data_IF_603098667038
#
_entry.id   IF_603098667038
#
_cell.length_a   1.000
_cell.length_b   1.000
_cell.length_c   1.000
_cell.angle_alpha   90.00
_cell.angle_beta   90.00
_cell.angle_gamma   90.00
#
_symmetry.space_group_name_H-M   'P 1'
#
loop_
_entity.id
_entity.type
_entity.pdbx_description
1 polymer ?
#
# COMPACT_ATOMS: atom_id res chain seq x y z
N UNK A 1 -15.09 -8.67 17.75
CA UNK A 1 -13.29 -8.18 18.50
C UNK A 1 -13.72 -6.75 18.01
N UNK A 2 -13.85 -5.64 19.32
CA UNK A 2 -14.02 -4.68 18.84
C UNK A 2 -12.51 -3.91 18.69
N UNK A 3 -12.41 -3.74 17.41
CA UNK A 3 -11.04 -3.18 17.32
C UNK A 3 -10.99 -1.71 17.42
N UNK A 4 -10.86 -1.26 18.90
CA UNK A 4 -11.20 0.56 19.31
C UNK A 4 -10.04 0.94 18.18
N UNK A 5 -10.52 2.44 17.54
CA UNK A 5 -9.99 2.94 16.42
C UNK A 5 -9.55 4.08 17.19
N UNK A 6 -8.08 4.42 16.55
CA UNK A 6 -7.41 5.61 17.24
C UNK A 6 -7.63 6.83 15.89
N UNK A 7 -7.80 7.69 16.56
CA UNK A 7 -7.58 9.10 15.87
C UNK A 7 -6.69 9.24 14.71
N UNK A 8 -6.66 9.22 13.32
CA UNK A 8 -5.54 9.53 12.73
C UNK A 8 -5.09 10.64 12.63
N UNK A 9 -3.76 10.58 12.85
CA UNK A 9 -3.41 12.33 13.56
C UNK A 9 -2.71 12.31 11.91
N UNK A 10 -2.78 14.33 11.83
CA UNK A 10 -1.60 14.64 10.82
C UNK A 10 -0.64 13.92 10.20
N UNK A 11 0.35 13.61 11.10
CA UNK A 11 1.39 12.81 10.82
C UNK A 11 1.11 11.71 10.08
N UNK A 12 0.13 10.87 9.91
CA UNK A 12 -0.01 9.31 9.40
C UNK A 12 0.08 9.46 7.79
N UNK A 13 -0.01 10.56 7.17
CA UNK A 13 -0.20 10.48 5.71
C UNK A 13 1.08 11.02 5.54
N UNK A 14 2.52 11.12 6.33
CA UNK A 14 3.66 11.80 5.83
C UNK A 14 5.00 10.49 5.04
N UNK A 15 4.09 9.51 5.30
CA UNK A 15 4.39 8.22 4.41
C UNK A 15 4.68 8.58 3.24
N UNK A 16 3.58 9.23 2.83
CA UNK A 16 2.95 9.17 0.82
C UNK A 16 4.25 10.16 0.32
N UNK A 17 4.90 10.86 1.35
CA UNK A 17 6.25 11.40 0.54
C UNK A 17 7.52 10.52 0.02
N UNK A 18 7.37 9.14 0.66
CA UNK A 18 8.55 8.35 0.15
C UNK A 18 7.58 7.34 -0.51
N UNK A 19 6.31 7.53 -0.77
CA UNK A 19 5.51 6.34 -1.38
C UNK A 19 5.95 5.63 -2.62
N UNK A 20 6.90 6.04 -3.59
CA UNK A 20 7.43 5.62 -4.77
C UNK A 20 8.17 4.22 -4.11
N UNK A 21 9.45 5.02 -3.30
CA UNK A 21 10.19 3.94 -2.66
C UNK A 21 9.49 2.84 -2.07
N UNK A 22 8.29 3.17 -1.12
CA UNK A 22 7.92 2.23 -0.30
C UNK A 22 7.03 0.99 -1.09
N UNK A 23 6.71 1.33 -2.44
CA UNK A 23 5.63 0.76 -3.17
C UNK A 23 7.18 -0.42 -4.10
N UNK A 24 7.71 0.46 -4.20
CA UNK A 24 9.20 -0.87 -5.19
C UNK A 24 9.80 -1.57 -3.92
N UNK A 25 9.77 -1.24 -2.35
CA UNK A 25 10.17 -2.38 -1.59
C UNK A 25 9.27 -3.44 -1.45
N UNK A 26 7.78 -3.00 -1.13
CA UNK A 26 6.63 -3.81 -1.35
C UNK A 26 6.04 -4.92 -2.27
N UNK A 27 7.02 -4.13 -3.38
CA UNK A 27 6.39 -4.86 -4.73
C UNK A 27 7.42 -6.61 -4.80
N UNK A 28 8.73 -6.25 -4.17
CA UNK A 28 9.86 -6.91 -4.22
C UNK A 28 9.84 -8.17 -2.88
N UNK A 29 8.80 -7.87 -1.95
CA UNK A 29 8.85 -8.94 -0.70
C UNK A 29 8.79 -10.10 -1.38
N UNK A 30 8.14 -10.59 -1.86
CA UNK A 30 8.00 -12.28 -1.99
C UNK A 30 9.65 -12.64 -2.73
N UNK A 31 9.80 -11.95 -3.83
CA UNK A 31 10.75 -11.98 -4.59
C UNK A 31 12.29 -11.94 -4.01
N UNK A 32 12.55 -11.05 -2.86
CA UNK A 32 13.45 -10.78 -1.97
C UNK A 32 13.87 -11.89 -0.89
N UNK A 33 15.51 -11.88 -1.34
CA UNK A 33 16.23 -13.03 -0.89
C UNK A 33 16.56 -12.91 0.97
N UNK A 34 15.55 -11.81 1.65
CA UNK A 34 15.25 -11.53 2.60
C UNK A 34 14.87 -12.83 4.00
N UNK A 35 15.60 -12.67 4.38
CA UNK A 35 15.41 -14.20 5.18
C UNK A 35 15.01 -13.88 6.64
N UNK A 36 14.32 -14.37 7.14
CA UNK A 36 13.56 -14.32 8.80
C UNK A 36 14.86 -14.89 9.71
N UNK A 37 15.18 -14.05 10.61
CA UNK A 37 16.21 -14.32 11.59
C UNK A 37 15.64 -15.95 12.13
N UNK A 38 16.56 -16.88 12.91
CA UNK A 38 15.82 -18.46 13.19
C UNK A 38 15.58 -17.91 14.77
N UNK A 39 14.92 -16.97 15.12
CA UNK A 39 13.98 -17.03 16.48
C UNK A 39 12.85 -16.01 15.90
N UNK A 40 12.41 -15.53 14.58
CA UNK A 40 10.93 -15.22 14.15
C UNK A 40 10.33 -16.76 13.88
N UNK A 41 9.23 -16.87 15.23
CA UNK A 41 8.36 -17.82 14.94
C UNK A 41 6.87 -17.71 14.23
N UNK A 42 6.86 -17.35 12.81
CA UNK A 42 5.65 -17.02 12.14
C UNK A 42 4.51 -18.49 12.59
N UNK A 43 4.97 -19.38 12.97
CA UNK A 43 4.31 -20.54 13.07
C UNK A 43 3.43 -20.62 14.31
N UNK A 44 3.77 -20.44 14.94
CA UNK A 44 3.92 -20.32 16.28
C UNK A 44 2.67 -18.92 16.65
N UNK A 45 3.40 -17.75 16.23
CA UNK A 45 2.47 -16.48 16.54
C UNK A 45 1.08 -17.04 15.40
N UNK A 46 1.19 -17.55 14.31
CA UNK A 46 -0.31 -17.63 13.34
C UNK A 46 -0.97 -18.74 14.42
N UNK A 47 -0.76 -19.48 15.04
CA UNK A 47 -1.71 -20.52 15.70
C UNK A 47 -2.08 -19.71 16.55
N UNK A 48 -1.75 -18.69 17.71
CA UNK A 48 -2.04 -18.36 18.25
C UNK A 48 -3.44 -17.01 18.26
N UNK A 49 -2.02 -16.34 17.37
CA UNK A 49 -3.66 -15.08 16.82
C UNK A 49 -3.83 -14.98 15.44
N UNK A 50 -4.29 -15.74 14.90
CA UNK A 50 -4.70 -15.79 13.14
C UNK A 50 -4.95 -17.11 13.27
N UNK A 51 -5.67 -18.08 14.36
CA UNK A 51 -6.00 -19.48 14.52
C UNK A 51 -7.21 -19.81 13.28
N UNK A 52 -7.99 -19.12 12.83
CA UNK A 52 -9.25 -19.03 11.92
C UNK A 52 -8.51 -19.23 10.66
N UNK A 53 -7.14 -18.59 10.20
CA UNK A 53 -6.72 -18.61 9.44
C UNK A 53 -5.10 -18.56 9.38
N UNK A 54 -4.58 -19.86 9.79
CA UNK A 54 -3.37 -20.18 10.39
C UNK A 54 -2.38 -20.07 8.87
N UNK A 55 -2.70 -19.87 8.01
CA UNK A 55 -1.59 -20.30 6.26
C UNK A 55 -1.56 -18.75 6.33
N UNK A 56 -2.87 -17.85 6.62
CA UNK A 56 -2.55 -16.10 5.80
C UNK A 56 -1.83 -15.61 6.85
N UNK A 57 -2.03 -16.03 7.93
CA UNK A 57 -1.63 -14.83 9.30
C UNK A 57 0.09 -15.50 9.17
N UNK A 58 0.09 -16.47 9.37
CA UNK A 58 1.72 -16.91 8.66
C UNK A 58 2.51 -16.53 7.81
N UNK A 59 1.91 -16.25 6.47
CA UNK A 59 2.15 -15.77 5.52
C UNK A 59 2.74 -13.66 5.87
N UNK A 60 1.22 -13.42 6.54
CA UNK A 60 1.33 -11.65 6.46
C UNK A 60 2.89 -11.31 7.83
N UNK A 61 2.85 -12.57 8.51
CA UNK A 61 3.90 -12.59 9.69
C UNK A 61 4.87 -12.38 8.89
N UNK A 62 5.28 -13.34 7.86
CA UNK A 62 6.76 -13.25 7.57
C UNK A 62 6.83 -12.58 6.32
N UNK A 63 5.57 -12.02 5.54
CA UNK A 63 5.79 -10.36 4.76
C UNK A 63 6.35 -9.25 5.70
N UNK A 64 5.80 -9.22 6.56
CA UNK A 64 5.62 -7.90 7.64
C UNK A 64 7.03 -7.86 8.30
N UNK A 65 8.08 -9.01 8.64
CA UNK A 65 9.04 -8.86 9.37
C UNK A 65 10.01 -8.51 8.04
N UNK A 66 9.88 -9.73 6.85
CA UNK A 66 10.62 -9.32 5.75
C UNK A 66 10.41 -7.69 5.37
N UNK A 67 9.38 -7.03 5.07
CA UNK A 67 9.41 -5.39 5.10
C UNK A 67 9.80 -4.43 5.99
N UNK A 68 9.69 -4.86 7.13
CA UNK A 68 10.61 -4.62 8.47
C UNK A 68 12.03 -4.15 8.38
N UNK A 69 12.39 -5.49 7.96
CA UNK A 69 13.89 -5.18 7.48
C UNK A 69 14.75 -5.00 6.05
N UNK A 70 13.21 -4.35 4.88
CA UNK A 70 13.86 -3.90 4.45
C UNK A 70 14.17 -2.06 4.05
N UNK A 71 12.98 -1.85 5.25
CA UNK A 71 13.31 -0.04 5.48
C UNK A 71 14.52 0.27 6.62
N UNK A 72 15.21 1.01 5.98
CA UNK A 72 16.58 1.25 6.28
C UNK A 72 16.42 2.18 7.46
N UNK A 73 15.21 2.88 7.67
CA UNK A 73 15.59 3.96 8.76
C UNK A 73 14.43 3.58 9.86
N UNK A 74 14.11 2.39 9.70
CA UNK A 74 12.89 1.79 10.95
C UNK A 74 13.45 1.57 12.30
N UNK A 75 15.41 1.81 12.42
CA UNK A 75 15.41 0.96 13.47
C UNK A 75 16.38 3.02 13.92
N UNK A 76 16.70 3.88 13.30
CA UNK A 76 17.10 4.59 13.63
C UNK A 76 16.45 6.06 13.70
N UNK A 77 16.35 5.93 15.13
CA UNK A 77 15.15 7.18 15.85
C UNK A 77 16.13 8.38 15.67
N UNK A 78 16.75 8.88 15.23
CA UNK A 78 17.52 10.24 14.55
C UNK A 78 17.12 10.87 13.29
N UNK A 79 16.97 9.88 12.39
CA UNK A 79 16.30 9.86 11.11
C UNK A 79 15.26 10.39 10.98
N UNK A 80 14.82 11.66 9.66
CA UNK A 80 13.78 12.00 9.41
C UNK A 80 12.84 11.05 8.77
N UNK A 81 13.05 10.21 8.17
CA UNK A 81 11.65 9.00 7.92
C UNK A 81 11.81 8.38 8.78
N UNK A 82 12.60 8.18 10.29
CA UNK A 82 11.92 6.91 11.19
C UNK A 82 10.34 6.91 11.16
N UNK A 83 10.05 8.03 11.61
CA UNK A 83 8.56 7.93 11.99
C UNK A 83 7.65 7.58 10.75
N UNK A 84 8.20 7.94 9.51
CA UNK A 84 7.29 7.89 8.22
C UNK A 84 7.06 6.32 8.08
N UNK A 85 8.62 5.52 7.86
CA UNK A 85 8.33 3.89 8.03
C UNK A 85 7.77 3.30 8.65
N UNK A 86 7.12 4.00 9.82
CA UNK A 86 6.40 3.11 11.08
C UNK A 86 5.46 3.33 10.54
N UNK A 87 4.44 4.73 10.06
CA UNK A 87 3.67 4.73 9.48
C UNK A 87 3.36 4.21 7.79
N UNK A 88 4.26 3.58 7.21
CA UNK A 88 4.33 3.42 6.53
C UNK A 88 3.57 1.83 6.80
N UNK A 89 4.59 0.83 7.92
CA UNK A 89 4.00 -0.48 8.15
C UNK A 89 2.71 -0.60 8.89
N UNK A 90 2.45 0.67 9.53
CA UNK A 90 1.34 0.39 10.11
C UNK A 90 -0.11 0.33 8.91
N UNK A 91 0.27 1.12 7.58
CA UNK A 91 -0.88 1.15 6.83
C UNK A 91 -0.78 -0.25 6.07
N UNK A 92 0.54 -0.67 6.05
CA UNK A 92 0.74 -1.84 5.41
C UNK A 92 0.18 -2.98 5.79
N UNK A 93 0.21 -3.03 7.37
CA UNK A 93 -0.76 -4.19 8.17
C UNK A 93 -1.75 -4.03 7.97
N UNK A 94 -2.53 -2.85 8.69
CA UNK A 94 -3.82 -2.47 8.39
C UNK A 94 -4.56 -3.21 7.17
N UNK A 95 -4.03 -2.90 5.71
CA UNK A 95 -4.32 -3.40 4.25
C UNK A 95 -4.56 -4.74 3.99
N UNK A 96 -3.31 -5.40 4.53
CA UNK A 96 -3.30 -6.70 4.21
C UNK A 96 -4.31 -7.47 5.45
N UNK A 97 -4.25 -6.86 6.79
CA UNK A 97 -5.60 -7.39 7.46
C UNK A 97 -6.70 -7.52 7.08
N UNK A 98 -7.20 -6.10 6.62
CA UNK A 98 -8.26 -5.77 5.72
C UNK A 98 -8.47 -6.89 4.50
N UNK A 99 -7.69 -6.84 3.73
CA UNK A 99 -8.18 -7.68 2.47
C UNK A 99 -7.89 -8.87 2.30
N UNK A 100 -7.30 -9.28 3.28
CA UNK A 100 -7.61 -11.38 3.99
C UNK A 100 -8.31 -11.51 4.43
N UNK A 101 -9.79 -10.60 5.10
CA UNK A 101 -10.22 -10.65 5.94
C UNK A 101 -10.22 -10.94 7.69
N UNK A 102 -8.96 -10.75 7.63
CA UNK A 102 -8.27 -11.18 9.25
C UNK A 102 -9.27 -10.33 9.76
N UNK A 103 -9.48 -8.91 9.65
CA UNK A 103 -9.99 -8.19 10.51
C UNK A 103 -11.18 -8.30 11.85
N UNK A 104 -11.91 -9.35 11.29
CA UNK A 104 -12.86 -10.19 11.96
C UNK A 104 -11.69 -11.11 13.63
N UNK A 105 -10.91 -11.45 13.14
CA UNK A 105 -10.15 -12.30 13.77
C UNK A 105 -9.21 -11.34 14.68
N UNK A 106 -8.52 -10.46 14.50
CA UNK A 106 -7.50 -9.45 15.14
C UNK A 106 -7.06 -8.40 14.34
N UNK A 107 -7.10 -7.31 15.59
CA UNK A 107 -6.78 -5.72 15.08
C UNK A 107 -5.42 -5.98 14.86
N UNK A 108 -4.65 -4.75 13.88
CA UNK A 108 -3.43 -4.73 13.68
C UNK A 108 -2.50 -4.12 14.96
N UNK A 109 -3.19 -4.16 15.88
CA UNK A 109 -2.80 -3.67 17.38
C UNK A 109 -2.26 -5.61 17.91
N UNK A 110 -3.17 -5.81 17.61
CA UNK A 110 -3.02 -7.30 18.56
C UNK A 110 -1.95 -7.94 17.46
N UNK A 111 -2.25 -7.48 16.24
CA UNK A 111 -1.44 -8.29 15.66
C UNK A 111 0.03 -8.20 15.86
N UNK A 112 0.23 -6.97 15.65
CA UNK A 112 1.71 -6.30 16.15
C UNK A 112 2.00 -6.57 17.31
N UNK A 113 1.60 -7.01 18.60
CA UNK A 113 1.69 -7.37 20.10
C UNK A 113 2.18 -8.97 19.88
N UNK A 114 1.38 -9.75 19.28
CA UNK A 114 1.94 -10.96 18.75
C UNK A 114 3.27 -11.22 17.74
N UNK A 115 3.22 -10.46 16.72
CA UNK A 115 4.95 -10.60 16.15
C UNK A 115 5.95 -9.88 17.42
N UNK A 116 5.57 -9.03 18.10
CA UNK A 116 6.84 -8.28 18.96
C UNK A 116 7.34 -9.43 19.78
N UNK A 117 6.11 -10.93 20.28
CA UNK A 117 6.30 -11.59 21.13
C UNK A 117 7.46 -12.89 20.36
N UNK A 118 6.34 -13.24 19.51
CA UNK A 118 7.01 -14.31 18.69
C UNK A 118 8.24 -14.10 17.37
N UNK A 119 8.44 -12.65 17.46
CA UNK A 119 9.65 -12.31 16.40
C UNK A 119 10.97 -11.57 17.20
N UNK A 120 11.04 -11.24 17.89
CA UNK A 120 11.30 -10.58 19.47
C UNK A 120 12.85 -10.46 18.50
N UNK A 121 13.63 -11.22 18.03
CA UNK A 121 14.80 -10.87 17.51
C UNK A 121 14.57 -10.63 16.30
N UNK A 122 14.05 -10.08 15.69
CA UNK A 122 13.95 -9.13 14.41
C UNK A 122 13.08 -7.69 15.05
N UNK A 123 12.32 -7.58 15.76
CA UNK A 123 11.67 -6.66 16.05
C UNK A 123 11.96 -5.72 17.55
N UNK A 124 12.31 -6.70 18.01
CA UNK A 124 12.76 -6.41 19.70
C UNK A 124 13.93 -5.23 19.73
N UNK A 125 14.66 -5.47 18.39
CA UNK A 125 16.03 -4.39 18.27
C UNK A 125 15.56 -3.03 18.24
N UNK A 126 14.44 -2.33 18.28
CA UNK A 126 14.25 -1.21 19.02
C UNK A 126 12.40 -0.92 18.87
N UNK A 127 12.47 -0.37 20.06
CA UNK A 127 10.93 -0.30 20.51
C UNK A 127 10.33 0.50 19.17
N UNK A 128 9.04 0.68 18.89
CA UNK A 128 8.34 1.15 18.16
C UNK A 128 8.20 2.63 18.56
N UNK A 129 7.81 4.13 17.67
CA UNK A 129 7.81 5.22 18.21
C UNK A 129 6.36 4.61 19.06
N UNK A 130 6.23 5.50 20.23
CA UNK A 130 4.91 5.19 20.96
C UNK A 130 3.77 5.38 19.75
N UNK A 131 2.78 4.37 20.22
CA UNK A 131 1.70 4.80 18.67
C UNK A 131 1.62 4.73 17.49
N UNK A 132 2.65 4.02 17.30
CA UNK A 132 2.82 3.99 15.65
C UNK A 132 2.52 3.00 14.92
N UNK A 133 1.76 2.04 15.66
CA UNK A 133 1.17 0.53 15.44
C UNK A 133 -0.62 0.64 15.94
N UNK A 134 -1.32 0.76 15.26
CA UNK A 134 -2.79 1.46 15.57
C UNK A 134 -3.74 0.33 14.45
N UNK A 135 -5.04 0.72 14.94
CA UNK A 135 -6.53 -0.17 13.92
C UNK A 135 -6.73 1.33 13.17
N UNK A 136 -6.56 1.26 11.79
CA UNK A 136 -6.54 2.26 10.87
C UNK A 136 -8.46 2.19 10.87
N UNK A 137 -9.52 3.31 11.03
CA UNK A 137 -10.66 3.41 10.55
C UNK A 137 -10.96 2.55 9.05
N UNK A 138 -12.07 1.79 8.71
CA UNK A 138 -12.17 1.38 7.53
C UNK A 138 -12.40 2.59 5.98
N UNK A 139 -12.78 3.75 6.72
CA UNK A 139 -13.43 4.92 6.22
C UNK A 139 -11.61 5.71 5.59
N UNK A 140 -10.65 5.84 6.55
CA UNK A 140 -9.33 6.29 5.98
C UNK A 140 -8.51 4.99 5.57
N UNK A 141 -8.95 4.27 6.04
CA UNK A 141 -7.58 3.39 5.51
C UNK A 141 -8.06 3.15 3.72
N UNK A 142 -9.63 3.22 3.22
CA UNK A 142 -9.76 3.32 2.19
C UNK A 142 -9.40 4.43 1.63
N UNK A 143 -9.19 5.70 2.01
CA UNK A 143 -8.83 6.70 1.26
C UNK A 143 -7.21 6.51 1.11
N UNK A 144 -6.50 6.09 1.89
CA UNK A 144 -4.82 5.82 2.17
C UNK A 144 -5.03 5.03 0.89
N UNK A 145 -5.64 4.04 0.95
CA UNK A 145 -5.24 2.74 -0.50
C UNK A 145 -5.67 3.59 -1.84
N UNK A 146 -6.93 4.75 -2.06
CA UNK A 146 -7.19 4.96 -3.16
C UNK A 146 -5.55 5.85 -3.39
N UNK A 147 -5.06 6.56 -2.26
CA UNK A 147 -3.92 7.19 -3.01
C UNK A 147 -2.68 6.34 -3.20
N UNK A 148 -2.32 5.30 -2.37
CA UNK A 148 -1.49 4.35 -2.66
C UNK A 148 -2.01 4.11 -4.12
N UNK A 149 -2.81 3.08 -4.63
CA UNK A 149 -3.42 2.77 -5.94
C UNK A 149 -3.05 3.89 -6.80
N UNK A 150 -2.92 4.94 -6.56
CA UNK A 150 -2.57 6.16 -7.60
C UNK A 150 -1.41 6.17 -7.71
N UNK A 151 -0.39 6.25 -6.36
CA UNK A 151 1.06 6.06 -6.92
C UNK A 151 1.74 5.09 -7.34
N UNK A 152 0.85 3.86 -6.98
CA UNK A 152 1.13 2.62 -8.08
C UNK A 152 1.11 2.63 -9.79
N UNK A 153 -0.28 3.26 -10.32
CA UNK A 153 -0.66 3.14 -11.53
C UNK A 153 0.51 4.25 -12.07
N UNK A 154 0.40 5.72 -11.26
CA UNK A 154 1.72 6.49 -11.47
C UNK A 154 3.32 6.21 -11.46
N UNK A 155 3.36 5.85 -10.96
CA UNK A 155 4.61 4.97 -10.93
C UNK A 155 5.16 3.67 -12.78
N UNK A 156 4.10 3.16 -12.75
CA UNK A 156 3.70 2.00 -13.89
C UNK A 156 3.74 2.97 -15.14
N UNK A 157 3.05 4.29 -15.42
CA UNK A 157 2.77 5.19 -15.99
C UNK A 157 4.34 5.42 -16.66
N UNK A 158 4.83 5.96 -15.10
CA UNK A 158 6.25 6.66 -15.20
C UNK A 158 6.93 5.76 -15.81
N UNK A 159 7.36 4.76 -15.64
CA UNK A 159 8.19 3.26 -15.85
C UNK A 159 7.95 2.84 -17.45
N UNK A 160 6.61 3.18 -18.03
CA UNK A 160 6.09 2.66 -19.74
C UNK A 160 6.85 3.90 -20.32
N UNK A 161 6.31 5.46 -20.29
CA UNK A 161 7.01 6.70 -20.47
C UNK A 161 8.79 6.49 -20.54
N UNK A 162 9.60 6.79 -19.44
CA UNK A 162 10.49 6.80 -19.23
C UNK A 162 11.60 5.39 -19.24
N UNK A 163 10.75 4.27 -19.51
CA UNK A 163 11.70 2.99 -20.14
C UNK A 163 12.16 2.95 -21.95
N UNK A 164 12.24 1.24 -22.10
CA UNK A 164 12.75 1.21 -23.67
C UNK A 164 12.03 1.73 -24.57
N UNK A 165 12.10 2.48 -25.78
CA UNK A 165 11.81 3.21 -26.60
C UNK A 165 11.68 2.14 -27.70
N UNK A 166 11.22 2.24 -28.69
CA UNK A 166 9.46 2.75 -28.95
C UNK A 166 8.56 2.40 -27.75
N UNK A 167 7.31 3.65 -27.42
CA UNK A 167 6.62 3.27 -26.14
C UNK A 167 5.39 2.62 -27.22
N UNK A 168 4.89 1.34 -26.55
CA UNK A 168 3.62 0.92 -26.87
C UNK A 168 2.58 1.77 -26.35
N UNK A 169 1.97 2.88 -26.92
CA UNK A 169 0.95 3.78 -26.14
C UNK A 169 -0.51 2.62 -25.60
N UNK A 170 -0.62 1.82 -26.16
CA UNK A 170 -1.50 0.97 -25.80
C UNK A 170 -1.34 0.45 -24.34
N UNK A 171 -0.13 0.80 -23.62
CA UNK A 171 0.25 0.24 -22.49
C UNK A 171 -0.24 1.13 -21.24
N UNK A 172 -0.35 2.61 -21.69
CA UNK A 172 -0.55 3.74 -20.85
C UNK A 172 -2.36 3.75 -20.62
N UNK A 173 -3.12 2.50 -21.11
CA UNK A 173 -4.43 2.87 -21.28
C UNK A 173 -5.13 1.90 -19.54
N UNK A 174 -4.25 1.12 -19.32
CA UNK A 174 -4.64 0.14 -18.40
C UNK A 174 -4.14 1.49 -16.67
N UNK A 175 -3.00 1.70 -16.90
CA UNK A 175 -2.36 2.38 -15.80
C UNK A 175 -2.98 3.82 -15.56
N UNK A 176 -3.89 4.09 -16.47
CA UNK A 176 -3.73 5.79 -17.14
C UNK A 176 -5.48 5.87 -16.58
N UNK A 177 -6.60 4.70 -17.17
CA UNK A 177 -7.73 4.66 -16.73
C UNK A 177 -7.93 3.92 -15.30
N UNK A 178 -7.26 3.37 -14.26
CA UNK A 178 -7.10 2.98 -12.72
C UNK A 178 -6.55 3.83 -12.31
N UNK A 179 -5.74 5.15 -13.02
CA UNK A 179 -5.66 6.41 -11.65
C UNK A 179 -6.96 7.54 -12.35
N UNK A 180 -7.38 7.58 -13.07
CA UNK A 180 -8.62 8.16 -13.57
C UNK A 180 -9.97 7.71 -12.45
N UNK A 181 -9.74 6.42 -12.49
CA UNK A 181 -11.37 6.01 -11.71
C UNK A 181 -11.07 6.13 -10.04
N UNK A 182 -10.07 5.85 -9.63
CA UNK A 182 -8.94 6.48 -8.47
C UNK A 182 -9.26 7.74 -7.85
N UNK A 183 -8.90 8.81 -8.52
CA UNK A 183 -8.82 9.92 -8.84
C UNK A 183 -10.24 10.70 -8.40
N UNK A 184 -11.11 10.30 -9.12
CA UNK A 184 -12.47 10.25 -9.26
C UNK A 184 -12.86 10.27 -7.69
N UNK A 185 -12.75 8.85 -7.66
CA UNK A 185 -13.34 8.84 -6.30
C UNK A 185 -12.49 9.35 -5.02
N UNK A 186 -11.18 9.53 -5.13
CA UNK A 186 -10.91 10.36 -4.23
C UNK A 186 -10.95 11.74 -3.99
N UNK A 187 -11.12 12.15 -5.22
CA UNK A 187 -11.55 13.56 -4.87
C UNK A 187 -12.83 13.76 -4.88
N UNK A 188 -14.30 12.64 -4.99
CA UNK A 188 -15.40 13.32 -4.43
C UNK A 188 -15.35 12.94 -2.91
N UNK A 189 -14.40 11.94 -2.01
CA UNK A 189 -14.00 11.81 -0.89
C UNK A 189 -13.37 12.89 -0.09
N UNK A 190 -12.97 14.24 -0.77
CA UNK A 190 -11.89 15.36 -0.77
C UNK A 190 -13.21 16.15 -0.33
N UNK A 191 -13.89 15.77 1.28
CA UNK A 191 -14.71 17.17 1.28
C UNK A 191 -14.40 18.84 1.82
N UNK A 192 -12.86 18.88 2.57
CA UNK A 192 -12.24 19.91 2.84
C UNK A 192 -10.56 19.87 2.47
N UNK A 193 -10.23 20.64 1.82
CA UNK A 193 -8.97 20.68 0.67
C UNK A 193 -8.24 21.37 2.73
N UNK A 194 -8.19 21.53 3.47
CA UNK A 194 -7.54 21.91 4.49
C UNK A 194 -7.18 20.09 5.04
N UNK A 195 -7.89 19.34 4.93
CA UNK A 195 -7.73 17.80 5.58
C UNK A 195 -6.63 17.21 4.76
N UNK A 196 -5.16 16.31 5.51
CA UNK A 196 -4.58 15.66 5.30
C UNK A 196 -4.53 15.03 3.82
N UNK A 197 -5.70 13.84 3.67
CA UNK A 197 -5.62 13.50 2.53
C UNK A 197 -5.99 14.23 0.98
N UNK A 198 -6.64 15.32 1.21
CA UNK A 198 -7.15 16.19 0.39
C UNK A 198 -5.33 17.02 -0.34
N UNK A 199 -4.64 17.34 0.78
CA UNK A 199 -3.32 17.88 0.94
C UNK A 199 -2.73 17.06 -0.18
N UNK A 200 -2.57 15.63 0.36
CA UNK A 200 -1.49 14.46 -0.63
C UNK A 200 -2.43 14.33 -1.96
N UNK A 201 -3.73 14.48 -1.76
CA UNK A 201 -4.36 14.23 -3.50
C UNK A 201 -4.34 15.11 -4.58
N UNK A 202 -3.98 16.54 -3.64
CA UNK A 202 -3.20 17.81 -4.68
C UNK A 202 -2.10 17.58 -4.98
N UNK A 203 -0.92 16.76 -4.20
CA UNK A 203 0.16 16.73 -4.02
C UNK A 203 0.56 15.65 -5.72
N UNK A 204 -0.45 14.57 -5.08
CA UNK A 204 -0.50 13.77 -5.73
C UNK A 204 -0.76 14.10 -7.95
N UNK A 205 -2.30 14.82 -7.91
CA UNK A 205 -2.37 15.53 -8.93
C UNK A 205 -1.13 16.22 -10.00
N UNK A 206 -0.63 17.58 -8.69
CA UNK A 206 0.37 17.72 -9.75
C UNK A 206 1.50 17.35 -10.16
N UNK A 207 1.89 16.23 -9.44
CA UNK A 207 2.77 15.69 -9.98
C UNK A 207 2.23 14.66 -11.54
N UNK A 208 1.35 14.12 -11.08
CA UNK A 208 0.74 13.81 -12.29
C UNK A 208 0.86 14.20 -13.46
N UNK A 209 -0.04 15.43 -12.94
CA UNK A 209 -0.24 17.02 -14.81
C UNK A 209 1.20 16.96 -14.99
N UNK A 210 2.05 16.87 -14.66
CA UNK A 210 3.27 17.02 -14.53
C UNK A 210 3.80 16.20 -15.57
N UNK A 211 3.74 14.68 -14.87
CA UNK A 211 4.14 14.12 -16.37
C UNK A 211 3.29 13.66 -17.71
N UNK A 212 1.65 14.03 -17.44
CA UNK A 212 1.35 14.07 -18.72
C UNK A 212 0.94 15.21 -19.85
N UNK A 213 1.40 16.70 -18.87
CA UNK A 213 1.65 17.35 -19.78
C UNK A 213 3.00 17.35 -20.39
N UNK A 214 4.16 17.17 -19.96
CA UNK A 214 5.46 16.63 -20.78
C UNK A 214 5.35 15.73 -21.87
N UNK A 215 4.63 14.38 -21.30
CA UNK A 215 4.23 13.71 -22.57
C UNK A 215 3.98 13.68 -24.13
N UNK A 216 2.42 14.42 -23.66
CA UNK A 216 1.64 15.20 -24.48
C UNK A 216 2.28 16.22 -25.21
N UNK A 217 3.01 16.88 -25.17
CA UNK A 217 3.64 17.98 -25.65
C UNK A 217 4.60 17.46 -26.60
N UNK A 218 5.14 15.96 -26.26
CA UNK A 218 6.53 15.20 -27.36
C UNK A 218 5.84 14.48 -27.95
N UNK A 219 4.37 13.72 -27.35
CA UNK A 219 3.43 12.64 -28.36
C UNK A 219 2.16 13.12 -28.05
N UNK A 220 1.93 13.66 -28.72
CA UNK A 220 -0.21 14.20 -28.70
C UNK A 220 -0.91 13.12 -29.01
N UNK A 221 -0.42 12.32 -29.80
CA UNK A 221 -1.25 10.97 -29.83
C UNK A 221 -1.30 10.14 -28.58
N UNK A 222 -0.47 9.97 -27.61
CA UNK A 222 -0.85 9.68 -25.92
C UNK A 222 -2.14 9.54 -25.50
N UNK A 223 -2.79 11.19 -25.76
CA UNK A 223 -3.99 11.26 -25.56
C UNK A 223 -5.37 10.26 -25.79
N UNK A 224 -5.15 9.52 -26.50
CA UNK A 224 -6.21 8.07 -26.81
C UNK A 224 -5.59 7.16 -25.55
N UNK A 225 -4.60 7.04 -24.69
CA UNK A 225 -4.39 6.21 -23.88
C UNK A 225 -3.71 6.73 -22.46
N UNK A 226 -3.61 8.08 -22.38
CA UNK A 226 -3.17 8.79 -21.20
C UNK A 226 -4.01 9.66 -21.17
N UNK A 227 -5.18 9.79 -20.05
CA UNK A 227 -6.23 10.97 -19.89
C UNK A 227 -6.01 11.82 -18.89
N UNK A 228 -6.34 12.71 -18.80
CA UNK A 228 -5.49 14.18 -18.05
C UNK A 228 -7.18 13.99 -16.63
N UNK A 229 -6.19 14.18 -15.50
CA UNK A 229 -7.01 13.91 -14.10
C UNK A 229 -7.93 15.06 -14.12
N UNK A 230 -8.34 15.67 -14.67
CA UNK A 230 -9.08 16.74 -14.69
C UNK A 230 -10.21 16.39 -15.44
N UNK A 231 -10.69 15.48 -16.58
CA UNK A 231 -11.53 14.80 -17.49
C UNK A 231 -11.98 13.24 -16.47
N UNK A 232 -11.35 13.27 -15.30
CA UNK A 232 -11.85 12.21 -14.70
C UNK A 232 -12.90 12.87 -13.69
N UNK A 233 -14.17 12.59 -14.03
CA UNK A 233 -15.44 12.45 -13.22
C UNK A 233 -15.55 11.47 -12.42
N UNK A 234 -16.33 11.02 -11.09
CA UNK A 234 -17.15 10.13 -10.88
C UNK A 234 -18.55 10.42 -12.07
N UNK A 235 -18.80 9.12 -12.39
CA UNK A 235 -19.95 8.72 -13.21
C UNK A 235 -20.90 7.94 -11.97
N UNK A 236 -22.22 8.22 -12.28
CA UNK A 236 -23.30 7.96 -11.23
C UNK A 236 -23.88 6.50 -11.73
N UNK A 237 -22.63 6.26 -12.90
CA UNK A 237 -22.72 4.31 -13.80
C UNK A 237 -21.95 3.41 -12.50
N UNK A 238 -22.68 3.18 -11.71
CA UNK A 238 -22.03 1.69 -11.42
C UNK A 238 -22.02 0.92 -12.40
N UNK A 239 -20.50 1.04 -13.15
CA UNK A 239 -19.92 0.13 -13.92
C UNK A 239 -19.50 -1.36 -12.80
N UNK A 240 -20.76 -2.17 -12.53
CA UNK A 240 -20.53 -3.45 -11.81
C UNK A 240 -19.95 -5.05 -12.87
N UNK A 241 -19.47 -3.74 -14.20
CA UNK A 241 -19.58 -5.09 -15.25
C UNK A 241 -17.95 -4.11 -15.91
N UNK A 242 -16.62 -4.58 -15.25
CA UNK A 242 -15.47 -5.01 -15.28
C UNK A 242 -14.40 -4.77 -14.23
N UNK A 243 -14.79 -5.41 -12.94
CA UNK A 243 -13.88 -5.43 -11.91
C UNK A 243 -14.10 -7.80 -12.06
N UNK A 244 -13.86 -7.92 -12.87
CA UNK A 244 -13.41 -8.93 -13.58
C UNK A 244 -11.95 -9.02 -13.65
N UNK A 245 -10.83 -9.54 -13.09
CA UNK A 245 -9.79 -9.98 -13.15
C UNK A 245 -8.39 -8.67 -12.83
N UNK A 246 -7.88 -8.39 -11.53
CA UNK A 246 -7.00 -7.69 -11.07
C UNK A 246 -7.41 -6.68 -10.57
N UNK A 247 -8.09 -7.08 -9.07
CA UNK A 247 -7.29 -6.57 -7.75
C UNK A 247 -5.90 -6.47 -7.67
N UNK A 248 -4.60 -5.28 -8.14
CA UNK A 248 -3.50 -5.59 -7.94
C UNK A 248 -3.25 -7.22 -7.56
N UNK A 249 -3.14 -8.17 -8.31
CA UNK A 249 -2.50 -9.23 -7.90
C UNK A 249 -0.94 -9.02 -7.82
N UNK A 250 -0.65 -8.77 -6.05
CA UNK A 250 0.36 -9.76 -5.81
C UNK A 250 -0.09 -11.11 -5.59
N UNK A 251 0.64 -11.68 -6.14
CA UNK A 251 0.52 -13.01 -6.73
C UNK A 251 -0.23 -13.82 -5.79
N UNK A 252 -1.57 -14.16 -6.12
CA UNK A 252 -1.99 -15.45 -4.84
C UNK A 252 -1.79 -16.54 -5.80
N UNK A 253 -0.11 -16.85 -4.99
CA UNK A 253 0.47 -18.11 -5.21
C UNK A 253 -0.18 -19.06 -4.30
N UNK A 254 -1.22 -19.24 -3.81
CA UNK A 254 -1.71 -20.16 -3.38
C UNK A 254 -0.86 -21.59 -3.77
N UNK A 255 0.53 -21.83 -3.02
CA UNK A 255 0.98 -23.04 -3.81
C UNK A 255 -0.19 -24.07 -3.51
N UNK A 256 0.09 -25.07 -4.46
CA UNK A 256 -0.13 -25.79 -4.68
C UNK A 256 0.89 -27.17 -4.18
N UNK A 257 0.07 -27.41 -2.95
CA UNK A 257 0.87 -28.63 -2.45
C UNK A 257 0.67 -29.95 -3.08
N UNK A 258 1.60 -30.61 -4.01
CA UNK A 258 1.43 -31.90 -4.49
C UNK A 258 2.26 -32.15 -3.55
N UNK A 259 1.14 -32.82 -2.62
CA UNK A 259 1.47 -34.72 -2.21
C UNK A 259 2.44 -35.75 -2.69
N UNK A 260 3.44 -35.94 -2.64
CA UNK A 260 4.17 -37.43 -2.84
C UNK A 260 4.53 -37.89 -1.83
#
# INVERSE_FOLDING_TARGET
MDCTDKIINYETYDFFENVINYIDISDNLESSSIKLDKGDDCTSFSSEYTSSNLKIGENVCKLFIKLYKSLNNVTNRSHVNYKKEWHFLNYWLNINISKNKLNGTICATEFFDGLDHHCMQTLGLVSPPSTSIYNIREEDLKKMNLLYSLYENYKKLDNILNGQKPVNAGSLLGPSAQCCSDYAEANYLCNDENNKFCAQLKKFKTKYDGLYNTQIAINPEYTNNFKNLSECKKTNVMSTALIGTTVGLVPLLVGLYKVK
#
